data_IF_721238309447
#
_entry.id   IF_721238309447
#
_cell.length_a   1.000
_cell.length_b   1.000
_cell.length_c   1.000
_cell.angle_alpha   90.00
_cell.angle_beta   90.00
_cell.angle_gamma   90.00
#
_symmetry.space_group_name_H-M   'P 1'
#
loop_
_entity.id
_entity.type
_entity.pdbx_description
1 polymer ?
#
# COMPACT_ATOMS: atom_id res chain seq x y z
N UNK A 1 -32.91 -21.24 3.21
CA UNK A 1 -32.37 -19.96 3.56
C UNK A 1 -32.62 -19.16 2.42
N UNK A 2 -32.68 -18.26 2.07
CA UNK A 2 -32.59 -16.74 1.33
C UNK A 2 -31.55 -16.20 1.35
N UNK A 3 -30.62 -16.19 0.07
CA UNK A 3 -29.26 -15.20 0.83
C UNK A 3 -29.75 -14.27 0.58
N UNK A 4 -29.22 -13.10 1.38
CA UNK A 4 -29.61 -11.47 1.20
C UNK A 4 -29.02 -11.07 0.24
N UNK A 5 -29.60 -10.22 -1.11
CA UNK A 5 -28.83 -9.64 -1.90
C UNK A 5 -28.46 -8.33 -1.28
N UNK A 6 -27.01 -8.36 -1.72
CA UNK A 6 -26.06 -6.75 -1.39
C UNK A 6 -26.69 -5.90 -1.49
N UNK A 7 -26.94 -4.87 -0.69
CA UNK A 7 -28.05 -3.72 -0.93
C UNK A 7 -26.56 -2.98 -2.10
N UNK A 8 -27.53 -2.82 -3.09
CA UNK A 8 -27.62 -1.83 -4.38
C UNK A 8 -26.79 -0.89 -4.17
N UNK A 9 -25.51 -0.60 -3.58
CA UNK A 9 -24.44 0.68 -3.73
C UNK A 9 -24.60 1.34 -5.04
N UNK A 10 -25.26 2.63 -4.16
CA UNK A 10 -25.51 3.71 -5.49
C UNK A 10 -24.23 4.20 -6.40
N UNK A 11 -24.50 4.22 -7.41
CA UNK A 11 -23.04 4.24 -8.41
C UNK A 11 -22.06 5.39 -8.13
N UNK A 12 -22.60 6.10 -7.83
CA UNK A 12 -21.87 7.60 -6.95
C UNK A 12 -20.73 7.34 -5.88
N UNK A 13 -21.14 6.35 -5.30
CA UNK A 13 -20.25 5.78 -4.10
C UNK A 13 -19.25 4.98 -4.65
N UNK A 14 -19.39 4.23 -5.45
CA UNK A 14 -18.08 3.42 -6.28
C UNK A 14 -17.72 4.59 -6.96
N UNK A 15 -17.88 5.00 -8.08
CA UNK A 15 -16.87 6.44 -8.46
C UNK A 15 -16.23 7.19 -7.31
N UNK A 16 -16.50 7.61 -6.40
CA UNK A 16 -15.96 8.59 -5.38
C UNK A 16 -14.64 7.43 -4.73
N UNK A 17 -15.18 6.08 -4.20
CA UNK A 17 -14.13 5.19 -3.85
C UNK A 17 -13.29 4.62 -4.99
N UNK A 18 -13.46 4.83 -6.12
CA UNK A 18 -12.02 4.68 -6.99
C UNK A 18 -11.53 5.78 -6.99
N UNK A 19 -11.91 6.90 -7.52
CA UNK A 19 -10.95 8.48 -7.53
C UNK A 19 -10.32 8.14 -6.12
N UNK A 20 -10.62 8.47 -5.31
CA UNK A 20 -10.32 8.18 -3.45
C UNK A 20 -8.93 7.17 -3.56
N UNK A 21 -9.27 5.75 -3.90
CA UNK A 21 -7.82 4.99 -3.93
C UNK A 21 -6.88 5.26 -5.13
N UNK A 22 -7.28 5.94 -6.11
CA UNK A 22 -6.57 6.03 -7.44
C UNK A 22 -5.51 7.57 -6.74
N UNK A 23 -6.24 8.45 -6.19
CA UNK A 23 -5.58 9.45 -5.45
C UNK A 23 -4.68 9.08 -4.42
N UNK A 24 -5.06 8.07 -3.64
CA UNK A 24 -4.23 7.28 -2.15
C UNK A 24 -2.69 6.72 -3.14
N UNK A 25 -3.26 6.20 -4.11
CA UNK A 25 -1.95 5.75 -5.04
C UNK A 25 -0.95 6.20 -5.92
N UNK A 26 -1.29 7.78 -6.22
CA UNK A 26 -0.42 8.79 -6.72
C UNK A 26 -0.11 9.33 -5.30
N UNK A 27 -0.34 9.44 -4.59
CA UNK A 27 0.59 9.90 -3.19
C UNK A 27 1.35 9.11 -2.87
N UNK A 28 0.94 7.73 -2.92
CA UNK A 28 2.06 6.97 -2.45
C UNK A 28 3.20 6.63 -3.41
N UNK A 29 3.05 6.55 -4.71
CA UNK A 29 3.96 6.80 -5.36
C UNK A 29 4.87 7.85 -5.88
N UNK A 30 4.55 8.89 -5.05
CA UNK A 30 5.13 10.35 -4.82
C UNK A 30 6.52 9.50 -3.62
N UNK A 31 6.18 8.97 -3.03
CA UNK A 31 6.93 8.56 -2.30
C UNK A 31 8.04 8.01 -2.48
N UNK A 32 8.08 7.06 -3.41
CA UNK A 32 9.32 6.69 -4.25
C UNK A 32 10.51 7.17 -4.53
N UNK A 33 10.57 8.20 -5.17
CA UNK A 33 11.80 9.05 -5.15
C UNK A 33 12.30 9.65 -3.95
N UNK A 34 11.16 9.83 -2.86
CA UNK A 34 11.79 10.13 -1.71
C UNK A 34 12.36 9.28 -0.48
N UNK A 35 11.93 8.02 -1.16
CA UNK A 35 12.46 6.71 -0.42
C UNK A 35 14.33 6.31 -0.66
N UNK A 36 13.81 6.88 -2.26
CA UNK A 36 15.60 6.56 -3.10
C UNK A 36 16.23 7.67 -2.71
N UNK A 37 16.17 8.64 -1.75
CA UNK A 37 17.32 9.71 -1.46
C UNK A 37 17.84 9.37 0.36
N UNK A 38 16.26 8.71 0.87
CA UNK A 38 16.59 8.29 2.10
C UNK A 38 17.57 6.96 2.56
N UNK A 39 17.26 5.58 1.66
CA UNK A 39 17.47 4.54 1.57
C UNK A 39 18.99 4.85 2.02
N UNK A 40 19.86 5.20 1.33
CA UNK A 40 21.70 5.09 1.63
C UNK A 40 21.88 5.75 2.94
N UNK A 41 20.89 6.38 3.61
CA UNK A 41 20.99 7.17 5.03
C UNK A 41 20.76 6.34 6.23
N UNK A 42 19.94 5.38 6.20
CA UNK A 42 19.57 5.10 7.57
C UNK A 42 19.48 3.63 6.86
N UNK A 43 19.92 2.37 8.31
CA UNK A 43 19.36 0.68 7.81
C UNK A 43 17.70 1.17 7.51
N UNK A 44 17.60 -0.16 7.05
CA UNK A 44 16.04 -0.23 6.64
C UNK A 44 15.01 -0.85 7.56
N UNK A 45 15.45 -0.91 9.06
CA UNK A 45 14.93 -0.93 9.97
C UNK A 45 14.44 0.69 10.46
N UNK A 46 15.43 1.17 10.44
CA UNK A 46 16.20 2.73 11.24
C UNK A 46 14.71 3.61 10.35
N UNK A 47 15.39 3.27 9.48
CA UNK A 47 14.08 4.28 8.34
C UNK A 47 12.89 4.09 8.46
N UNK A 48 12.36 2.41 8.50
CA UNK A 48 11.02 2.05 8.58
C UNK A 48 10.29 2.66 9.67
N UNK A 49 11.13 2.51 11.13
CA UNK A 49 10.53 2.99 12.24
C UNK A 49 10.58 4.51 12.22
N UNK A 50 11.39 5.02 11.56
CA UNK A 50 11.20 6.71 11.45
C UNK A 50 10.10 7.18 10.86
N UNK A 51 10.03 6.23 9.54
CA UNK A 51 8.85 6.60 8.91
C UNK A 51 7.30 6.27 9.23
N UNK A 52 7.34 4.88 9.86
CA UNK A 52 5.80 4.53 10.94
C UNK A 52 5.91 5.93 11.86
N UNK A 53 6.42 6.19 12.97
CA UNK A 53 6.48 7.26 13.98
C UNK A 53 6.49 8.76 13.29
N UNK A 54 6.42 9.19 12.24
CA UNK A 54 6.13 10.24 11.70
C UNK A 54 5.04 10.56 11.12
N UNK A 55 4.23 9.63 10.59
CA UNK A 55 3.09 8.95 9.60
C UNK A 55 2.07 8.90 10.55
N UNK A 56 2.11 8.02 12.22
CA UNK A 56 1.18 7.96 13.11
C UNK A 56 1.15 8.66 13.64
N UNK A 57 2.85 9.87 14.21
CA UNK A 57 2.31 11.05 14.98
C UNK A 57 1.40 12.20 14.27
N UNK A 58 1.57 11.96 12.99
CA UNK A 58 0.81 12.97 12.09
C UNK A 58 -0.45 12.27 12.13
N UNK A 59 -1.05 11.65 12.01
CA UNK A 59 -2.47 10.90 11.70
C UNK A 59 -3.39 11.01 12.68
N UNK A 60 -2.53 10.45 14.35
CA UNK A 60 -2.87 10.51 15.63
C UNK A 60 -3.46 11.70 15.90
N UNK A 61 -2.40 13.13 15.63
CA UNK A 61 -2.42 14.10 15.83
C UNK A 61 -3.78 15.08 15.16
N UNK A 62 -3.47 14.30 14.04
CA UNK A 62 -5.02 14.53 13.06
C UNK A 62 -6.10 14.05 13.68
N UNK A 63 -6.62 13.12 13.60
CA UNK A 63 -7.52 12.55 14.73
C UNK A 63 -7.56 12.78 15.91
N UNK A 64 -7.05 13.46 16.84
CA UNK A 64 -7.30 14.33 18.18
C UNK A 64 -7.76 15.31 17.78
N UNK A 65 -7.23 16.23 16.60
CA UNK A 65 -8.15 17.26 16.28
C UNK A 65 -8.98 17.50 15.82
N UNK A 66 -9.74 16.23 14.74
CA UNK A 66 -10.61 16.12 14.50
C UNK A 66 -11.68 15.46 15.31
N UNK A 67 -11.36 14.33 15.92
CA UNK A 67 -12.29 13.78 16.84
C UNK A 67 -12.40 13.99 18.03
N UNK A 68 -11.37 14.37 18.73
CA UNK A 68 -10.99 14.48 19.98
C UNK A 68 -10.50 13.61 21.01
N UNK A 69 -10.21 14.04 22.02
CA UNK A 69 -9.50 12.65 22.82
C UNK A 69 -10.41 11.91 23.49
N UNK A 70 -11.36 11.47 23.51
CA UNK A 70 -12.39 10.59 23.50
C UNK A 70 -12.17 8.84 22.55
N UNK A 71 -12.13 8.89 21.45
CA UNK A 71 -11.63 7.96 20.87
C UNK A 71 -10.71 7.22 21.19
N UNK A 72 -9.63 8.67 20.80
CA UNK A 72 -7.88 8.16 21.31
C UNK A 72 -7.83 7.27 22.53
N UNK A 73 -8.33 7.73 23.71
CA UNK A 73 -8.26 7.11 25.22
C UNK A 73 -9.03 5.69 25.37
N UNK A 74 -9.72 5.43 24.25
CA UNK A 74 -11.04 4.43 24.09
C UNK A 74 -10.20 3.36 22.73
N UNK A 75 -9.61 3.80 22.26
CA UNK A 75 -8.68 2.83 20.96
C UNK A 75 -8.63 1.91 21.88
N UNK A 76 -8.87 0.93 20.87
CA UNK A 76 -8.25 -1.07 21.83
C UNK A 76 -6.79 -0.91 20.98
N UNK A 77 -5.46 -0.10 21.65
CA UNK A 77 -4.06 0.05 21.03
C UNK A 77 -3.57 -1.72 21.24
N UNK A 78 -3.51 -2.61 22.49
CA UNK A 78 -3.25 -3.72 22.31
C UNK A 78 -3.30 -4.95 20.71
N UNK A 79 -4.61 -4.39 20.43
CA UNK A 79 -5.09 -4.72 19.15
C UNK A 79 -4.53 -4.08 17.99
N UNK A 80 -4.14 -2.82 18.45
CA UNK A 80 -3.56 -1.67 17.54
C UNK A 80 -2.39 -2.10 16.88
N UNK A 81 -1.60 -2.51 18.14
CA UNK A 81 -0.24 -3.09 17.65
C UNK A 81 -0.18 -4.27 17.32
N UNK A 82 -1.14 -5.46 17.08
CA UNK A 82 -0.97 -6.76 16.99
C UNK A 82 -0.84 -6.52 15.47
N UNK A 83 -2.52 -5.57 14.98
CA UNK A 83 -2.62 -5.23 13.56
C UNK A 83 -1.59 -4.92 12.94
N UNK A 84 -1.42 -3.56 13.05
CA UNK A 84 -0.10 -2.53 13.18
C UNK A 84 0.64 -3.40 12.77
N UNK A 85 2.04 -4.53 13.59
CA UNK A 85 2.92 -5.20 13.86
C UNK A 85 2.90 -5.97 12.13
N UNK A 86 1.87 -6.22 11.55
CA UNK A 86 1.90 -6.73 10.06
C UNK A 86 2.03 -5.82 9.35
N UNK A 87 1.70 -4.80 9.44
CA UNK A 87 1.86 -3.29 8.47
C UNK A 87 3.50 -2.85 8.34
N UNK A 88 3.80 -2.54 9.79
CA UNK A 88 5.22 -2.54 9.91
C UNK A 88 6.03 -3.60 9.59
N UNK A 89 6.27 -4.73 9.75
CA UNK A 89 7.09 -6.02 9.35
C UNK A 89 6.81 -5.99 7.64
N UNK A 90 5.55 -5.61 6.96
CA UNK A 90 5.59 -5.69 5.93
C UNK A 90 6.30 -4.40 4.99
N UNK A 91 6.51 -3.46 5.72
CA UNK A 91 7.06 -2.51 4.94
C UNK A 91 8.23 -2.09 5.64
N UNK A 92 8.97 -3.09 6.26
CA UNK A 92 10.74 -3.62 6.72
C UNK A 92 10.86 -5.14 5.52
N UNK A 93 10.09 -5.57 5.49
CA UNK A 93 10.18 -6.94 4.65
C UNK A 93 10.42 -6.19 3.17
N UNK A 94 9.53 -5.15 2.67
CA UNK A 94 9.46 -4.60 1.43
C UNK A 94 11.30 -4.15 0.81
N UNK A 95 11.32 -2.52 2.40
CA UNK A 95 13.05 -1.97 2.15
C UNK A 95 14.03 -2.93 1.76
N UNK A 96 13.85 -3.95 2.60
CA UNK A 96 14.70 -5.44 2.81
C UNK A 96 15.11 -5.85 1.29
N UNK A 97 13.81 -5.99 0.68
CA UNK A 97 13.67 -6.92 -0.24
C UNK A 97 14.09 -6.08 -1.41
N UNK A 98 14.08 -5.00 -1.47
CA UNK A 98 14.32 -3.63 -2.63
C UNK A 98 15.52 -3.51 -2.05
N UNK A 99 16.24 -3.45 -1.19
CA UNK A 99 17.55 -3.34 -1.34
C UNK A 99 18.74 -4.75 -1.77
N UNK A 100 18.01 -5.72 -1.92
CA UNK A 100 18.56 -7.33 -2.21
C UNK A 100 18.43 -7.31 -3.52
N UNK A 101 17.08 -6.65 -4.35
CA UNK A 101 16.45 -7.30 -5.60
C UNK A 101 16.59 -6.05 -6.23
N UNK A 102 16.53 -4.93 -5.77
CA UNK A 102 15.88 -3.81 -6.81
C UNK A 102 14.71 -3.35 -6.71
N UNK A 103 14.44 -1.87 -6.98
CA UNK A 103 13.23 -1.53 -6.95
C UNK A 103 12.85 -2.02 -8.25
N UNK A 104 13.03 -2.29 -9.13
CA UNK A 104 11.86 -3.11 -10.02
C UNK A 104 11.39 -4.78 -10.09
N UNK A 105 12.54 -5.64 -9.20
CA UNK A 105 12.17 -6.49 -8.34
C UNK A 105 10.81 -6.39 -7.24
N UNK A 106 11.12 -5.25 -6.24
CA UNK A 106 10.21 -5.28 -5.87
C UNK A 106 8.69 -4.46 -6.00
N UNK A 107 8.77 -3.53 -7.18
CA UNK A 107 7.44 -3.39 -8.20
C UNK A 107 7.08 -4.59 -8.67
N UNK A 108 7.56 -5.23 -9.31
CA UNK A 108 6.96 -6.81 -9.77
C UNK A 108 6.13 -7.81 -9.11
N UNK A 109 6.71 -7.49 -7.90
CA UNK A 109 6.68 -8.57 -6.78
C UNK A 109 5.01 -7.71 -6.12
N UNK A 110 5.25 -6.27 -5.89
CA UNK A 110 4.11 -6.13 -5.41
C UNK A 110 2.99 -5.80 -6.43
N UNK A 111 3.01 -5.97 -7.76
CA UNK A 111 2.28 -5.94 -8.29
C UNK A 111 1.22 -7.45 -8.33
N UNK A 112 1.46 -8.34 -7.30
CA UNK A 112 0.99 -9.41 -7.20
C UNK A 112 -0.41 -9.13 -5.93
N UNK A 113 0.17 -7.99 -5.32
CA UNK A 113 -0.83 -7.70 -4.39
C UNK A 113 -2.55 -7.93 -5.01
N UNK A 114 -2.82 -7.84 -5.89
CA UNK A 114 -4.24 -7.81 -6.24
C UNK A 114 -4.68 -9.39 -6.00
N UNK A 115 -4.14 -10.13 -6.22
CA UNK A 115 -3.96 -11.73 -6.40
C UNK A 115 -4.17 -12.38 -5.21
N UNK A 116 -3.09 -11.84 -3.97
CA UNK A 116 -3.11 -11.91 -2.29
C UNK A 116 -4.72 -11.46 -1.54
N UNK A 117 -4.69 -9.84 -2.41
CA UNK A 117 -6.41 -9.58 -1.88
C UNK A 117 -7.35 -10.34 -2.40
N UNK A 118 -7.00 -10.51 -3.31
CA UNK A 118 -8.61 -11.22 -4.43
C UNK A 118 -8.56 -12.77 -3.18
N UNK A 119 -7.57 -13.53 -3.08
CA UNK A 119 -7.80 -14.62 -2.69
C UNK A 119 -7.97 -14.42 -1.46
N UNK A 120 -7.59 -13.46 0.22
CA UNK A 120 -8.16 -13.16 0.93
C UNK A 120 -9.56 -13.10 1.26
N UNK A 121 -10.02 -12.16 0.58
CA UNK A 121 -11.61 -12.38 0.30
C UNK A 121 -12.28 -13.41 -0.11
N UNK A 122 -11.84 -14.24 -1.15
CA UNK A 122 -12.08 -15.73 -1.64
C UNK A 122 -12.35 -16.96 -0.38
N UNK A 123 -10.92 -17.01 0.82
CA UNK A 123 -11.31 -17.50 1.64
C UNK A 123 -11.68 -17.42 3.05
N UNK A 124 -11.55 -15.81 3.48
CA UNK A 124 -12.02 -15.16 4.51
C UNK A 124 -13.68 -14.61 4.46
N UNK A 125 -14.06 -14.43 3.23
CA UNK A 125 -15.30 -13.81 3.35
C UNK A 125 -15.86 -14.56 1.96
N UNK A 126 -15.49 -15.49 1.65
CA UNK A 126 -16.61 -16.23 0.22
C UNK A 126 -16.89 -15.85 -0.69
N UNK A 127 -15.83 -14.77 -1.37
CA UNK A 127 -15.64 -13.74 -2.54
C UNK A 127 -16.50 -14.69 -3.58
N UNK A 128 -18.01 -14.80 -4.20
CA UNK A 128 -16.80 -15.59 -5.54
C UNK A 128 -16.37 -15.20 -6.99
N UNK A 129 -15.62 -15.97 -7.74
CA UNK A 129 -14.66 -15.41 -8.58
C UNK A 129 -15.61 -15.50 -9.83
N UNK A 130 -15.93 -14.26 -10.24
CA UNK A 130 -16.53 -14.06 -11.91
C UNK A 130 -15.27 -13.99 -12.98
N UNK A 131 -15.83 -14.56 -13.92
CA UNK A 131 -14.76 -14.07 -15.23
C UNK A 131 -14.66 -12.43 -15.59
N UNK A 132 -15.32 -12.00 -15.45
CA UNK A 132 -14.89 -10.53 -15.04
C UNK A 132 -13.61 -9.80 -13.96
N UNK A 133 -13.91 -10.42 -13.37
CA UNK A 133 -13.13 -10.62 -12.13
C UNK A 133 -11.68 -11.14 -12.27
N UNK A 134 -11.56 -12.09 -12.69
CA UNK A 134 -10.48 -12.98 -13.38
C UNK A 134 -9.72 -11.99 -14.79
N UNK A 135 -10.67 -11.88 -15.66
CA UNK A 135 -10.02 -11.20 -16.82
C UNK A 135 -9.69 -9.68 -16.33
N UNK A 136 -10.28 -9.17 -15.28
CA UNK A 136 -10.00 -7.81 -14.91
C UNK A 136 -8.38 -7.92 -13.86
N UNK A 137 -8.24 -8.65 -13.39
CA UNK A 137 -7.40 -9.14 -12.50
C UNK A 137 -6.06 -9.47 -13.62
N UNK A 138 -6.12 -10.20 -14.59
CA UNK A 138 -5.28 -10.36 -15.55
C UNK A 138 -4.87 -9.44 -16.72
N UNK A 139 -5.72 -8.39 -16.91
CA UNK A 139 -5.39 -7.44 -17.63
C UNK A 139 -4.63 -6.38 -16.48
N UNK A 140 -5.15 -6.19 -15.66
CA UNK A 140 -4.22 -4.90 -14.42
C UNK A 140 -2.95 -5.65 -14.04
N UNK A 141 -2.93 -7.21 -14.09
CA UNK A 141 -1.28 -7.83 -13.79
C UNK A 141 -0.24 -7.24 -15.02
N UNK A 142 -0.89 -7.49 -16.08
CA UNK A 142 -0.40 -7.66 -17.90
C UNK A 142 -0.07 -5.81 -18.14
N UNK A 143 -0.95 -4.74 -17.68
CA UNK A 143 -0.61 -3.68 -17.88
C UNK A 143 0.27 -2.83 -16.68
N UNK A 144 0.39 -3.80 -15.17
CA UNK A 144 1.67 -3.34 -14.50
C UNK A 144 2.72 -3.92 -14.98
N UNK A 145 2.76 -5.56 -15.50
CA UNK A 145 4.32 -5.76 -16.16
C UNK A 145 4.84 -5.11 -17.42
N UNK A 146 3.68 -4.47 -18.28
CA UNK A 146 4.01 -3.64 -19.46
C UNK A 146 4.64 -2.36 -18.79
N UNK A 147 4.56 -1.72 -17.80
CA UNK A 147 4.92 -0.42 -17.27
C UNK A 147 6.09 -0.50 -16.69
N UNK A 148 6.69 -1.80 -16.31
CA UNK A 148 7.97 -1.84 -15.77
C UNK A 148 9.17 -1.90 -16.56
N UNK A 149 10.10 -1.00 -16.71
CA UNK A 149 11.25 -0.86 -17.37
C UNK A 149 11.95 -1.87 -17.24
N UNK A 150 12.50 -3.05 -18.22
CA UNK A 150 13.45 -4.11 -18.12
C UNK A 150 14.76 -4.18 -18.32
N UNK A 151 15.17 -2.80 -18.31
CA UNK A 151 16.42 -2.15 -18.33
C UNK A 151 17.07 -2.07 -16.48
N UNK A 152 16.16 -2.23 -15.52
CA UNK A 152 16.84 -2.04 -14.09
C UNK A 152 17.66 -3.14 -13.85
N UNK A 153 18.85 -2.88 -13.25
CA UNK A 153 19.90 -3.93 -12.83
C UNK A 153 19.17 -5.06 -11.62
N UNK A 154 18.59 -5.48 -12.18
CA UNK A 154 18.43 -6.94 -11.56
C UNK A 154 19.45 -7.74 -10.64
N UNK A 155 19.54 -7.57 -9.09
CA UNK A 155 20.73 -8.50 -8.51
C UNK A 155 20.62 -10.06 -9.00
N UNK A 156 21.82 -10.69 -9.03
CA UNK A 156 21.99 -12.34 -9.77
C UNK A 156 22.35 -12.74 -8.28
N UNK A 157 21.51 -14.54 -9.04
CA UNK A 157 21.98 -15.35 -7.33
C UNK A 157 20.87 -15.52 -6.59
N UNK A 158 21.35 -15.97 -5.54
CA UNK A 158 20.52 -16.14 -4.19
C UNK A 158 19.53 -14.44 -3.29
N UNK A 159 21.26 -13.59 -3.76
CA UNK A 159 20.15 -12.38 -3.26
C UNK A 159 18.68 -11.92 -3.85
N UNK A 160 18.78 -12.39 -5.20
CA UNK A 160 17.68 -12.17 -5.80
C UNK A 160 16.22 -13.08 -5.56
N UNK A 161 16.66 -13.96 -4.76
CA UNK A 161 15.39 -15.13 -4.28
C UNK A 161 15.12 -14.56 -2.63
N UNK A 162 16.27 -14.36 -2.31
CA UNK A 162 15.51 -13.67 -0.26
C UNK A 162 14.85 -12.70 -1.25
N UNK A 163 15.57 -11.51 -2.01
CA UNK A 163 14.87 -10.38 -1.78
C UNK A 163 12.93 -10.52 -2.74
N UNK A 164 13.11 -11.58 -3.37
CA UNK A 164 11.49 -11.60 -4.06
C UNK A 164 10.70 -12.51 -2.74
N UNK A 165 11.41 -13.00 -2.15
CA UNK A 165 10.53 -13.85 -1.15
C UNK A 165 10.31 -12.40 0.20
N UNK A 166 10.89 -11.82 0.72
CA UNK A 166 11.23 -10.65 1.33
C UNK A 166 9.56 -9.44 0.69
N UNK A 167 9.88 -9.41 -0.35
CA UNK A 167 8.90 -8.49 -1.04
C UNK A 167 7.93 -9.37 -1.10
N UNK A 168 7.59 -10.70 -1.07
CA UNK A 168 6.07 -11.20 -1.45
C UNK A 168 5.81 -11.33 0.47
N UNK A 169 6.78 -11.29 1.12
CA UNK A 169 6.44 -11.20 2.81
C UNK A 169 5.73 -10.24 3.31
N UNK A 170 6.20 -9.27 2.19
CA UNK A 170 5.71 -7.77 2.63
C UNK A 170 4.08 -7.86 1.81
N UNK A 171 3.97 -8.46 1.05
CA UNK A 171 2.64 -8.02 0.12
C UNK A 171 1.59 -8.98 1.09
N UNK A 172 1.77 -9.72 1.99
CA UNK A 172 1.02 -11.08 2.47
C UNK A 172 1.05 -10.19 3.61
N UNK A 173 1.81 -9.33 4.15
CA UNK A 173 1.39 -8.66 5.59
C UNK A 173 0.57 -7.70 5.55
N UNK A 174 1.29 -6.59 4.02
CA UNK A 174 0.64 -5.19 4.21
C UNK A 174 -1.14 -5.83 3.79
N UNK A 175 -1.13 -6.90 3.08
CA UNK A 175 -2.74 -7.48 2.48
C UNK A 175 -3.36 -7.45 3.68
N UNK A 176 -3.13 -8.34 4.38
CA UNK A 176 -3.71 -8.98 5.43
C UNK A 176 -3.59 -7.72 6.72
N UNK A 177 -2.96 -6.89 7.14
CA UNK A 177 -2.84 -5.58 7.95
C UNK A 177 -4.30 -4.73 7.47
N UNK A 178 -3.98 -4.60 6.27
CA UNK A 178 -4.79 -3.68 5.56
C UNK A 178 -6.45 -4.15 6.03
N UNK A 179 -6.59 -5.39 4.99
CA UNK A 179 -8.02 -5.92 5.68
C UNK A 179 -8.34 -6.17 7.38
N UNK A 180 -7.65 -6.50 8.21
CA UNK A 180 -8.06 -6.27 9.32
C UNK A 180 -7.60 -4.89 9.87
N UNK A 181 -7.26 -3.95 8.88
CA UNK A 181 -7.53 -2.19 9.59
C UNK A 181 -8.87 -2.03 9.55
N UNK A 182 -9.58 -2.90 8.73
CA UNK A 182 -11.24 -2.25 8.27
C UNK A 182 -11.71 -3.09 8.91
N UNK A 183 -11.61 -4.62 9.12
CA UNK A 183 -12.26 -5.52 10.28
C UNK A 183 -12.21 -5.34 11.61
N UNK A 184 -11.45 -5.62 11.91
CA UNK A 184 -10.64 -5.59 13.57
C UNK A 184 -11.59 -4.49 13.95
N UNK A 185 -11.66 -3.09 13.77
CA UNK A 185 -11.88 -1.95 14.24
C UNK A 185 -13.69 -1.26 13.26
N UNK A 186 -14.42 -1.91 13.58
CA UNK A 186 -15.68 -1.43 13.10
C UNK A 186 -16.34 -0.45 13.30
N UNK A 187 -15.99 -0.42 14.63
CA UNK A 187 -16.37 0.91 15.23
C UNK A 187 -15.65 2.37 14.79
N UNK A 188 -14.73 2.20 14.33
CA UNK A 188 -13.89 3.57 14.56
C UNK A 188 -13.88 4.18 12.63
N UNK A 189 -14.06 4.95 12.92
CA UNK A 189 -13.33 6.32 11.54
C UNK A 189 -12.01 5.35 10.81
N UNK A 190 -12.55 5.62 8.97
CA UNK A 190 -11.45 5.32 8.63
C UNK A 190 -9.60 6.22 9.34
N UNK A 191 -9.89 7.61 9.64
CA UNK A 191 -8.48 7.74 10.26
C UNK A 191 -8.50 7.09 11.34
N UNK A 192 -9.58 7.08 13.13
CA UNK A 192 -8.73 6.44 13.24
C UNK A 192 -8.46 4.98 13.54
N UNK A 193 -8.87 4.31 12.46
CA UNK A 193 -8.22 3.04 12.26
C UNK A 193 -7.02 3.10 11.62
N UNK A 194 -6.83 3.69 10.90
CA UNK A 194 -5.22 4.33 10.60
C UNK A 194 -4.63 5.14 11.68
N UNK A 195 -4.75 5.78 12.02
CA UNK A 195 -4.34 6.35 13.83
C UNK A 195 -3.66 4.90 14.57
N UNK A 196 -4.74 4.02 14.82
CA UNK A 196 -4.64 3.21 15.63
C UNK A 196 -3.23 2.04 15.06
N UNK A 197 -3.91 1.78 13.74
CA UNK A 197 -2.74 0.71 13.11
C UNK A 197 -1.28 1.32 12.42
N UNK A 198 -1.14 2.59 12.15
CA UNK A 198 0.14 3.09 12.46
C UNK A 198 0.75 3.35 13.72
N UNK A 199 0.03 3.84 14.35
CA UNK A 199 0.66 4.17 16.01
C UNK A 199 1.36 2.41 16.54
N UNK A 200 0.65 1.37 15.97
CA UNK A 200 1.03 -0.15 16.23
C UNK A 200 2.28 -0.48 15.69
N UNK A 201 2.18 0.18 14.04
CA UNK A 201 2.87 -0.22 13.39
C UNK A 201 4.30 0.37 13.78
N UNK A 202 4.57 2.05 14.91
CA UNK A 202 5.40 2.23 14.61
C UNK A 202 6.01 1.88 16.07
N UNK A 203 5.03 1.84 16.89
CA UNK A 203 5.27 0.38 18.03
C UNK A 203 6.32 -0.49 18.12
N UNK A 204 5.92 -1.60 16.88
CA UNK A 204 6.62 -2.71 16.55
C UNK A 204 7.89 -2.63 16.23
N UNK A 205 7.58 -0.95 15.18
CA UNK A 205 9.25 -1.14 14.58
C UNK A 205 10.38 -0.68 15.52
N UNK A 206 9.77 0.43 16.40
CA UNK A 206 10.38 0.95 17.19
C UNK A 206 11.14 -0.09 18.17
N UNK A 207 10.12 -0.86 18.78
CA UNK A 207 10.84 -2.61 19.45
C UNK A 207 11.95 -2.99 18.78
N UNK A 208 11.15 -3.39 17.71
CA UNK A 208 12.61 -4.04 16.46
C UNK A 208 13.52 -3.25 16.77
N UNK A 209 13.89 -2.03 16.19
CA UNK A 209 14.91 -1.49 15.70
C UNK A 209 15.93 -1.28 17.61
N UNK A 210 14.93 -0.61 18.37
CA UNK A 210 15.55 -0.87 19.82
C UNK A 210 16.09 -2.18 20.50
N UNK A 211 15.33 -3.89 19.92
CA UNK A 211 16.52 -4.47 20.10
C UNK A 211 17.60 -4.69 19.55
N UNK A 212 17.43 -4.63 17.91
CA UNK A 212 18.75 -4.61 17.12
C UNK A 212 20.09 -3.63 17.77
N UNK A 213 19.31 -2.29 17.94
CA UNK A 213 20.42 -1.76 19.01
C UNK A 213 21.12 -2.21 20.22
N UNK A 214 20.00 -2.49 20.90
CA UNK A 214 20.72 -3.33 21.97
C UNK A 214 21.52 -4.73 22.05
N UNK A 215 21.80 -5.37 20.91
CA UNK A 215 21.99 -6.29 20.71
C UNK A 215 23.31 -6.14 19.77
N UNK A 216 23.50 -4.81 20.13
CA UNK A 216 24.84 -4.24 19.12
C UNK A 216 25.09 -3.80 17.58
N UNK A 217 23.72 -3.59 17.49
CA UNK A 217 23.13 -3.27 15.97
C UNK A 217 23.56 -1.14 16.08
N UNK A 218 24.21 -0.66 14.86
CA UNK A 218 24.16 0.55 14.43
C UNK A 218 23.29 1.36 15.48
N UNK A 219 23.69 2.78 16.42
CA UNK A 219 22.80 3.92 16.56
C UNK A 219 22.82 4.29 14.99
N UNK A 220 20.94 4.56 15.43
CA UNK A 220 20.69 5.97 14.17
C UNK A 220 21.15 6.85 14.46
N UNK A 221 21.39 7.65 12.92
CA UNK A 221 22.39 8.73 12.86
C UNK A 221 22.03 9.75 11.92
N UNK A 222 21.81 10.51 12.41
CA UNK A 222 20.82 11.91 11.65
C UNK A 222 21.77 12.98 10.81
N UNK A 223 23.06 12.87 10.79
CA UNK A 223 24.09 13.95 10.92
C UNK A 223 24.29 14.27 9.48
N UNK A 224 23.74 13.27 8.31
CA UNK A 224 23.30 13.69 6.79
C UNK A 224 22.70 14.74 6.73
N UNK A 225 21.50 14.70 7.52
CA UNK A 225 20.00 15.72 7.48
C UNK A 225 19.92 16.40 6.93
N UNK A 226 19.92 17.70 5.77
CA UNK A 226 19.32 18.93 5.94
C UNK A 226 18.15 18.74 5.45
N UNK A 227 17.60 20.06 5.53
CA UNK A 227 16.15 20.46 5.26
C UNK A 227 15.55 19.53 4.29
N UNK A 228 16.43 18.86 3.07
CA UNK A 228 16.13 18.59 1.81
C UNK A 228 15.67 17.03 2.47
N UNK A 229 16.44 16.33 3.19
CA UNK A 229 16.07 14.95 3.94
C UNK A 229 15.10 15.06 4.72
N UNK A 230 15.00 15.99 5.61
CA UNK A 230 13.88 16.56 6.36
C UNK A 230 12.50 16.50 5.22
N UNK A 231 12.29 16.89 3.99
CA UNK A 231 11.34 17.26 3.53
C UNK A 231 11.04 16.24 2.52
N UNK A 232 11.74 15.22 2.48
CA UNK A 232 11.80 13.75 1.11
C UNK A 232 11.06 12.88 2.73
N UNK A 233 11.66 12.94 3.77
CA UNK A 233 10.93 11.86 5.09
C UNK A 233 9.85 12.41 5.59
N UNK A 234 9.37 13.64 5.46
CA UNK A 234 7.79 14.23 5.57
C UNK A 234 7.02 13.89 4.38
N UNK A 235 7.44 13.59 3.01
CA UNK A 235 7.06 13.30 1.92
C UNK A 235 6.64 11.96 1.86
N UNK A 236 7.76 11.32 2.51
CA UNK A 236 7.63 9.49 2.40
C UNK A 236 6.34 8.64 3.60
N UNK A 237 6.64 9.80 5.04
CA UNK A 237 6.00 9.79 6.13
C UNK A 237 4.53 9.57 5.85
N UNK A 238 4.38 10.81 6.28
CA UNK A 238 3.26 11.79 6.20
C UNK A 238 2.18 11.58 4.82
N UNK A 239 2.95 12.47 3.73
CA UNK A 239 2.28 12.33 2.38
C UNK A 239 2.08 10.57 2.07
N UNK A 240 3.23 10.41 1.97
CA UNK A 240 3.18 8.37 1.06
C UNK A 240 2.39 7.29 2.10
N UNK A 241 2.67 7.72 3.52
CA UNK A 241 1.94 6.39 4.65
C UNK A 241 0.87 7.34 4.84
N UNK A 242 1.07 8.19 5.20
CA UNK A 242 0.07 9.19 6.73
C UNK A 242 -1.44 9.36 5.86
N UNK A 243 -1.35 10.28 4.85
CA UNK A 243 -2.64 10.07 4.12
C UNK A 243 -2.74 9.24 3.25
N UNK A 244 -1.97 8.72 2.27
CA UNK A 244 -2.01 7.64 1.64
C UNK A 244 -3.28 6.52 2.03
N UNK A 245 -2.43 6.23 3.09
CA UNK A 245 -3.25 5.01 3.80
C UNK A 245 -4.51 5.68 4.62
N UNK A 246 -4.55 5.98 5.06
CA UNK A 246 -6.31 6.82 5.16
C UNK A 246 -7.19 6.72 4.24
N UNK A 247 -6.51 6.73 2.81
CA UNK A 247 -7.41 7.33 1.73
C UNK A 247 -7.76 5.88 1.46
N UNK A 248 -6.71 4.61 1.04
CA UNK A 248 -6.32 3.18 1.08
C UNK A 248 -7.33 2.73 1.56
N UNK A 249 -7.69 3.26 3.13
CA UNK A 249 -8.46 2.27 4.01
C UNK A 249 -10.00 2.33 3.96
N UNK A 250 -10.09 4.13 3.36
CA UNK A 250 -11.34 4.50 2.62
C UNK A 250 -12.15 3.16 1.71
N UNK A 251 -10.76 3.10 0.62
CA UNK A 251 -11.34 2.60 -0.23
C UNK A 251 -11.45 0.92 0.03
N UNK A 252 -10.72 0.41 0.72
CA UNK A 252 -11.00 -0.91 1.16
C UNK A 252 -11.60 -1.23 1.66
N UNK A 253 -12.53 -0.13 2.46
CA UNK A 253 -13.53 -0.18 3.13
C UNK A 253 -15.00 -0.54 2.21
N UNK A 254 -14.91 0.53 1.06
CA UNK A 254 -15.70 0.46 0.21
C UNK A 254 -15.79 -0.82 -1.11
N UNK A 255 -14.67 -0.77 -1.25
CA UNK A 255 -14.44 -1.68 -2.68
C UNK A 255 -14.04 -2.93 -1.83
N UNK A 256 -13.94 -3.56 -1.00
CA UNK A 256 -12.93 -4.45 -0.66
C UNK A 256 -11.07 -4.60 -0.94
N UNK A 257 -10.51 -5.53 -0.29
CA UNK A 257 -8.90 -5.31 -0.48
C UNK A 257 -8.62 -5.99 -1.97
N UNK A 258 -9.22 -6.73 -2.50
CA UNK A 258 -9.04 -7.17 -3.71
C UNK A 258 -9.25 -6.22 -4.45
N UNK A 259 -10.51 -5.59 -4.88
CA UNK A 259 -10.36 -4.09 -5.83
C UNK A 259 -9.56 -3.22 -5.63
N UNK A 260 -9.76 -2.66 -4.34
CA UNK A 260 -8.34 -1.51 -4.39
C UNK A 260 -7.14 -2.06 -4.81
N UNK A 261 -6.69 -3.26 -4.11
CA UNK A 261 -5.39 -3.14 -4.55
C UNK A 261 -5.13 -3.59 -5.93
N UNK A 262 -6.22 -3.68 -6.81
CA UNK A 262 -5.75 -3.83 -8.40
C UNK A 262 -5.43 -2.18 -9.05
N UNK A 263 -5.91 -0.76 -8.43
CA UNK A 263 -4.97 0.25 -8.54
C UNK A 263 -3.94 0.35 -8.06
N UNK A 264 -3.17 -0.67 -7.36
CA UNK A 264 -1.45 -0.51 -7.02
C UNK A 264 -0.65 -0.76 -8.65
N UNK A 265 -0.75 -1.41 -9.12
CA UNK A 265 -0.83 -1.85 -10.79
C UNK A 265 -0.28 -0.75 -11.90
N UNK A 266 -1.44 0.61 -10.93
CA UNK A 266 -1.05 2.29 -12.34
C UNK A 266 0.48 2.53 -11.34
N UNK A 267 0.78 2.12 -10.08
CA UNK A 267 1.54 3.04 -9.46
C UNK A 267 2.81 3.06 -10.34
N UNK A 268 3.51 2.41 -11.48
CA UNK A 268 4.35 3.13 -12.74
C UNK A 268 4.29 4.11 -13.32
N UNK A 269 2.84 4.15 -13.72
CA UNK A 269 2.34 5.29 -14.37
C UNK A 269 2.24 6.30 -13.51
N UNK A 270 1.79 6.37 -12.06
CA UNK A 270 1.38 7.63 -11.66
C UNK A 270 3.71 8.44 -11.28
N UNK A 271 4.85 7.04 -10.79
CA UNK A 271 5.86 7.63 -10.77
C UNK A 271 5.92 7.97 -12.42
N UNK A 272 5.69 7.70 -13.43
CA UNK A 272 5.91 8.22 -14.71
C UNK A 272 5.40 9.93 -14.51
N UNK A 273 4.04 9.93 -14.62
CA UNK A 273 3.62 11.52 -14.16
C UNK A 273 4.62 12.36 -13.33
N UNK A 274 5.09 11.69 -12.15
CA UNK A 274 5.41 12.55 -11.39
C UNK A 274 7.16 13.25 -12.32
N UNK A 275 7.60 12.19 -12.57
CA UNK A 275 8.72 12.35 -13.38
C UNK A 275 8.80 13.11 -14.58
N UNK A 276 7.67 13.36 -15.38
CA UNK A 276 7.45 13.88 -16.68
C UNK A 276 7.24 15.43 -15.93
N UNK A 277 6.01 15.66 -14.78
CA UNK A 277 6.34 16.91 -14.15
C UNK A 277 7.89 17.68 -13.67
N UNK A 278 8.53 16.40 -13.23
CA UNK A 278 10.09 17.12 -13.03
C UNK A 278 10.71 17.56 -13.67
N UNK A 279 10.44 17.47 -15.34
CA UNK A 279 10.97 17.76 -16.24
C UNK A 279 12.01 16.18 -17.16
N UNK A 280 11.51 14.97 -16.94
CA UNK A 280 12.26 13.71 -17.56
C UNK A 280 10.64 13.67 -18.71
N UNK A 281 11.16 13.16 -19.76
CA UNK A 281 10.58 12.67 -20.86
C UNK A 281 9.30 11.86 -21.09
N UNK A 282 8.38 12.32 -21.80
CA UNK A 282 6.93 11.27 -22.04
C UNK A 282 7.34 10.03 -22.44
N UNK A 283 6.52 8.98 -21.35
CA UNK A 283 6.95 7.43 -21.99
C UNK A 283 5.13 7.22 -22.41
N UNK A 284 5.20 6.54 -23.68
CA UNK A 284 3.85 6.56 -24.07
C UNK A 284 3.84 4.78 -24.03
N UNK A 285 4.89 4.06 -23.18
CA UNK A 285 4.18 2.66 -23.57
C UNK A 285 4.12 2.45 -21.71
N UNK A 286 4.18 3.09 -20.66
CA UNK A 286 3.81 3.10 -19.49
C UNK A 286 2.48 4.40 -19.50
N UNK A 287 2.56 5.12 -20.26
CA UNK A 287 0.92 5.54 -20.36
C UNK A 287 0.14 4.12 -20.88
N UNK A 288 0.22 3.87 -22.07
CA UNK A 288 -0.85 2.27 -22.76
C UNK A 288 -0.80 1.46 -21.51
N UNK A 289 0.53 1.11 -20.52
CA UNK A 289 0.21 0.47 -19.76
C UNK A 289 -1.02 0.63 -18.71
N UNK A 290 -0.38 1.73 -18.40
CA UNK A 290 -1.63 3.01 -17.35
C UNK A 290 -3.68 2.09 -17.99
N UNK A 291 -3.68 2.94 -19.18
CA UNK A 291 -4.76 2.27 -19.86
C UNK A 291 -5.30 0.98 -19.77
N UNK A 292 -4.75 -0.22 -19.78
CA UNK A 292 -4.85 -1.47 -20.02
C UNK A 292 -5.28 -1.88 -18.45
N UNK A 293 -4.28 -1.37 -17.50
CA UNK A 293 -4.90 -1.41 -16.11
C UNK A 293 -6.18 -0.95 -15.58
N UNK A 294 -6.31 0.19 -15.56
CA UNK A 294 -7.46 0.92 -15.60
C UNK A 294 -8.47 0.34 -16.12
N UNK A 295 -8.68 0.15 -17.44
CA UNK A 295 -9.66 -1.41 -18.16
C UNK A 295 -9.71 -2.43 -17.33
N UNK A 296 -8.65 -3.03 -17.23
CA UNK A 296 -8.95 -4.13 -15.83
C UNK A 296 -9.73 -4.13 -14.37
N UNK A 297 -9.63 -2.88 -14.52
CA UNK A 297 -10.00 -2.14 -12.31
C UNK A 297 -11.62 -2.51 -12.95
N UNK A 298 -11.84 -1.57 -14.15
CA UNK A 298 -13.44 -1.46 -14.56
C UNK A 298 -14.15 -2.29 -15.47
N UNK A 299 -13.11 -3.40 -15.61
CA UNK A 299 -14.11 -5.17 -15.61
C UNK A 299 -14.15 -5.52 -14.69
N UNK A 300 -12.85 -5.86 -13.68
CA UNK A 300 -13.13 -6.30 -12.27
C UNK A 300 -14.47 -5.83 -11.48
N UNK A 301 -14.67 -4.36 -11.69
CA UNK A 301 -15.55 -4.08 -10.64
C UNK A 301 -17.39 -4.18 -11.73
N UNK A 302 -17.31 -4.76 -12.60
CA UNK A 302 -18.68 -5.28 -13.86
C UNK A 302 -18.93 -3.38 -13.96
N UNK A 303 -17.96 -2.56 -13.83
CA UNK A 303 -18.68 -1.56 -15.06
C UNK A 303 -18.33 -1.38 -16.25
N UNK A 304 -17.46 -1.73 -17.08
CA UNK A 304 -17.77 -2.46 -18.09
C UNK A 304 -18.37 -3.74 -18.22
N UNK A 305 -19.17 -4.12 -18.76
CA UNK A 305 -20.49 -5.65 -18.72
C UNK A 305 -19.55 -6.17 -19.71
N UNK A 306 -19.30 -7.71 -19.48
CA UNK A 306 -18.78 -8.42 -20.55
C UNK A 306 -19.56 -8.93 -21.24
N UNK A 307 -19.70 -9.49 -22.91
CA UNK A 307 -20.64 -9.52 -24.02
C UNK A 307 -20.99 -10.89 -23.44
N UNK A 308 -19.92 -11.90 -22.95
CA UNK A 308 -20.27 -13.05 -22.35
C UNK A 308 -21.03 -13.31 -21.28
N UNK A 309 -21.44 -12.00 -20.08
CA UNK A 309 -21.90 -12.46 -18.85
C UNK A 309 -23.47 -11.99 -18.68
N UNK A 310 -24.10 -12.21 -19.86
CA UNK A 310 -25.64 -11.27 -19.79
C UNK A 310 -26.87 -12.78 -19.69
N UNK A 311 -26.27 -13.35 -18.94
CA UNK A 311 -27.23 -14.38 -18.60
C UNK A 311 -27.22 -14.65 -16.96
N UNK A 312 -27.96 -13.89 -16.29
CA UNK A 312 -29.05 -14.50 -15.01
C UNK A 312 -29.70 -12.54 -14.38
#
# INVERSE_FOLDING_TARGET
MTAASAPDRPQNSLTAANLICMASMLIWAAGLPAADRLIPLLPGDQLTAVRMTWAAGAVALFWLLREGAGPLLRANWPKGVAVGSLIGFGAWCLILGQARGGAVLAAVISSTLPVVGIALEVMLDGRRLTPALILGLLLSLAGGAMALDPGGSAGSGSNLVIGAALCFCSVLLFTLGSRLTVTAFPQETPLGRTAITLTGAAVAMLAATGAQWATGGPAPTFAAWGWTEVGAMLLFSVGALGISQVMWIMSVERLGIGLSALHINAAPFYVMLILFALGSPWNWVQAGAAAVVGLGVLIAQGIVPLPFGARR
#
